data_IF_805181873763
#
_entry.id   IF_805181873763
#
_cell.length_a   1.000
_cell.length_b   1.000
_cell.length_c   1.000
_cell.angle_alpha   90.00
_cell.angle_beta   90.00
_cell.angle_gamma   90.00
#
_symmetry.space_group_name_H-M   'P 1'
#
loop_
_entity.id
_entity.type
_entity.pdbx_description
1 polymer ?
#
# COMPACT_ATOMS: atom_id res chain seq x y z
N UNK A 1 20.07 -24.02 9.36
CA UNK A 1 20.61 -22.53 9.47
C UNK A 1 19.10 -22.04 9.85
N UNK A 2 19.28 -20.82 11.07
CA UNK A 2 18.40 -21.06 11.39
C UNK A 2 17.51 -19.17 10.81
N UNK A 3 16.18 -19.81 10.36
CA UNK A 3 15.12 -18.49 9.19
C UNK A 3 15.40 -17.28 10.29
N UNK A 4 16.14 -16.13 9.92
CA UNK A 4 15.96 -14.83 11.02
C UNK A 4 13.99 -14.57 10.18
N UNK A 5 13.55 -14.39 11.91
CA UNK A 5 11.78 -14.48 11.83
C UNK A 5 11.51 -12.90 12.00
N UNK A 6 12.63 -12.15 12.77
CA UNK A 6 12.55 -10.90 12.34
C UNK A 6 13.44 -9.70 11.93
N UNK A 7 13.02 -8.98 10.70
CA UNK A 7 13.57 -8.28 9.92
C UNK A 7 13.30 -6.65 10.82
N UNK A 8 14.41 -6.23 11.20
CA UNK A 8 14.18 -4.74 11.65
C UNK A 8 14.54 -4.14 10.46
N UNK A 9 13.89 -3.74 9.23
CA UNK A 9 13.64 -2.84 8.05
C UNK A 9 13.32 -1.60 8.24
N UNK A 10 14.34 -0.17 8.09
CA UNK A 10 13.75 1.16 7.73
C UNK A 10 13.13 0.99 6.30
N UNK A 11 11.95 1.93 6.46
CA UNK A 11 11.58 2.03 5.06
C UNK A 11 11.29 3.35 5.21
N UNK A 12 12.01 4.18 3.76
CA UNK A 12 11.95 5.62 3.79
C UNK A 12 11.52 5.92 2.61
N UNK A 13 10.41 6.86 2.43
CA UNK A 13 9.73 7.18 1.16
C UNK A 13 9.81 8.79 1.03
N UNK A 14 10.23 9.20 -0.30
CA UNK A 14 10.68 10.66 -0.97
C UNK A 14 9.68 10.73 -2.29
N UNK A 15 8.85 11.41 -2.58
CA UNK A 15 8.13 12.22 -3.36
C UNK A 15 9.01 12.94 -4.53
N UNK A 16 9.45 12.17 -5.51
CA UNK A 16 10.34 12.79 -6.73
C UNK A 16 9.57 13.72 -7.56
N UNK A 17 10.39 14.31 -8.56
CA UNK A 17 9.91 15.03 -9.60
C UNK A 17 10.43 14.21 -10.92
N UNK A 18 10.10 13.99 -12.05
CA UNK A 18 10.45 12.99 -12.97
C UNK A 18 11.94 13.23 -13.07
N UNK A 19 12.16 14.86 -13.68
CA UNK A 19 14.09 14.67 -13.49
C UNK A 19 14.91 14.37 -11.76
N UNK A 20 14.68 14.22 -10.99
CA UNK A 20 15.00 13.85 -10.17
C UNK A 20 15.18 12.15 -10.01
N UNK A 21 13.80 11.32 -10.32
CA UNK A 21 13.63 9.99 -10.45
C UNK A 21 15.07 9.43 -11.58
N UNK A 22 15.35 10.28 -12.58
CA UNK A 22 16.43 10.62 -13.68
C UNK A 22 17.48 10.15 -13.02
N UNK A 23 17.88 11.17 -12.53
CA UNK A 23 19.16 11.40 -11.81
C UNK A 23 19.71 10.41 -10.54
N UNK A 24 18.39 9.30 -9.99
CA UNK A 24 18.74 8.44 -9.12
C UNK A 24 18.86 7.21 -10.00
N UNK A 25 17.99 6.87 -10.56
CA UNK A 25 17.95 5.87 -11.77
C UNK A 25 20.14 6.03 -12.39
N UNK A 26 20.39 7.25 -12.90
CA UNK A 26 21.89 6.90 -13.20
C UNK A 26 22.75 6.74 -12.22
N UNK A 27 22.17 7.34 -10.70
CA UNK A 27 23.37 6.69 -9.93
C UNK A 27 23.30 5.63 -9.17
N UNK A 28 22.43 5.30 -9.38
CA UNK A 28 22.01 3.67 -8.88
C UNK A 28 22.16 2.72 -9.70
N UNK A 29 22.65 3.21 -10.92
CA UNK A 29 22.95 2.02 -12.17
C UNK A 29 23.88 0.96 -11.75
N UNK A 30 24.91 1.74 -11.44
CA UNK A 30 26.28 0.45 -11.38
C UNK A 30 25.70 -0.44 -9.81
N UNK A 31 25.31 -0.10 -9.12
CA UNK A 31 24.95 -0.93 -7.88
C UNK A 31 23.40 -1.93 -7.65
N UNK A 32 22.30 -1.53 -8.64
CA UNK A 32 21.30 -1.96 -8.50
C UNK A 32 20.72 -2.40 -9.75
N UNK A 33 20.41 -3.30 -9.87
CA UNK A 33 19.40 -3.89 -11.09
C UNK A 33 17.86 -4.07 -11.08
N UNK A 34 17.07 -3.84 -12.15
CA UNK A 34 15.24 -3.76 -11.98
C UNK A 34 15.07 -5.46 -11.77
N UNK A 35 14.26 -5.77 -11.20
CA UNK A 35 13.85 -6.90 -10.76
C UNK A 35 13.57 -7.70 -12.42
N UNK A 36 13.29 -8.84 -12.40
CA UNK A 36 12.61 -9.62 -13.46
C UNK A 36 11.41 -9.29 -14.26
N UNK A 37 10.59 -8.57 -13.36
CA UNK A 37 9.23 -8.28 -13.86
C UNK A 37 9.13 -6.76 -14.48
N UNK A 38 10.17 -6.19 -14.08
CA UNK A 38 9.88 -4.88 -14.74
C UNK A 38 9.23 -4.27 -14.12
N UNK A 39 8.19 -3.23 -15.10
CA UNK A 39 7.19 -2.29 -14.73
C UNK A 39 6.18 -3.62 -14.53
N UNK A 40 5.68 -2.86 -13.31
CA UNK A 40 4.51 -3.82 -13.05
C UNK A 40 3.27 -3.25 -12.60
N UNK A 41 2.08 -3.23 -12.72
CA UNK A 41 0.55 -2.68 -11.96
C UNK A 41 0.37 -3.88 -10.83
N UNK A 42 0.60 -2.73 -9.71
CA UNK A 42 0.39 -3.81 -8.59
C UNK A 42 -1.20 -3.46 -8.36
N UNK A 43 -2.40 -4.05 -7.88
CA UNK A 43 -3.82 -4.00 -7.25
C UNK A 43 -4.13 -4.65 -5.89
N UNK A 44 -4.41 -3.52 -5.48
CA UNK A 44 -4.98 -4.13 -3.96
C UNK A 44 -6.44 -3.31 -3.42
N UNK A 45 -6.87 -4.20 -3.23
CA UNK A 45 -8.22 -3.48 -1.56
C UNK A 45 -7.83 -3.53 -0.56
N UNK A 46 -8.26 -2.79 -0.06
CA UNK A 46 -7.81 -2.27 1.22
C UNK A 46 -9.10 -2.47 2.20
N UNK A 47 -9.33 -3.13 3.20
CA UNK A 47 -10.45 -3.45 4.21
C UNK A 47 -10.41 -2.61 5.22
N UNK A 48 -11.38 -1.99 5.75
CA UNK A 48 -11.79 -1.42 6.87
C UNK A 48 -13.30 -1.37 7.61
N UNK A 49 -13.38 -1.03 8.89
CA UNK A 49 -15.02 -1.03 9.17
C UNK A 49 -16.05 0.15 8.29
N UNK A 50 -17.19 -0.13 8.69
CA UNK A 50 -18.08 0.81 7.87
C UNK A 50 -17.66 2.21 8.08
N UNK A 51 -16.99 2.69 9.89
CA UNK A 51 -16.66 3.69 9.91
C UNK A 51 -15.02 4.08 9.48
N UNK A 52 -14.47 3.36 8.91
CA UNK A 52 -13.28 3.44 8.70
C UNK A 52 -12.12 3.77 9.55
N UNK A 53 -12.59 3.08 11.12
CA UNK A 53 -11.47 2.62 11.73
C UNK A 53 -9.96 2.75 11.74
N UNK A 54 -9.59 1.29 10.91
CA UNK A 54 -8.27 1.55 10.78
C UNK A 54 -7.28 2.55 10.09
N UNK A 55 -7.89 2.86 9.04
CA UNK A 55 -7.34 3.97 8.64
C UNK A 55 -7.47 5.47 9.04
N UNK A 56 -8.72 5.96 9.96
CA UNK A 56 -8.64 6.90 10.54
C UNK A 56 -7.59 6.68 11.80
N UNK A 57 -7.50 5.61 12.74
CA UNK A 57 -6.65 5.77 13.66
C UNK A 57 -5.09 5.66 12.92
N UNK A 58 -5.05 4.74 11.75
CA UNK A 58 -3.31 4.61 11.17
C UNK A 58 -3.17 6.48 10.95
N UNK A 59 -3.82 7.06 10.71
CA UNK A 59 -3.45 8.53 10.53
C UNK A 59 -3.07 9.42 11.38
N UNK A 60 -4.15 9.07 12.56
CA UNK A 60 -3.35 9.77 13.64
C UNK A 60 -1.90 9.54 14.32
N UNK A 61 -1.36 8.38 13.58
CA UNK A 61 0.13 7.93 14.03
C UNK A 61 0.15 7.60 15.32
N UNK A 62 -0.44 6.32 16.00
CA UNK A 62 -0.33 6.00 17.49
C UNK A 62 1.04 5.10 16.95
N UNK A 63 0.94 4.78 18.43
CA UNK A 63 2.33 3.56 18.71
C UNK A 63 1.80 2.36 18.06
N UNK A 64 1.01 1.53 18.41
CA UNK A 64 0.29 0.64 17.25
C UNK A 64 -0.62 0.56 16.26
N UNK A 65 -0.81 0.46 15.15
CA UNK A 65 -1.70 0.11 14.10
C UNK A 65 -1.34 -0.73 12.98
N UNK A 66 -2.56 -1.42 12.32
CA UNK A 66 -2.92 -2.41 11.71
C UNK A 66 -3.51 -1.68 10.09
N UNK A 67 -3.05 -2.79 9.15
CA UNK A 67 -4.03 -2.50 8.20
C UNK A 67 -3.65 -4.17 7.15
N UNK A 68 -5.51 -4.46 6.78
CA UNK A 68 -5.48 -5.70 6.04
C UNK A 68 -5.80 -5.68 4.46
N UNK A 69 -5.21 -6.35 4.05
CA UNK A 69 -5.75 -5.99 2.51
C UNK A 69 -5.21 -7.49 1.37
N UNK A 70 -5.85 -7.37 0.37
CA UNK A 70 -5.81 -8.43 -0.78
C UNK A 70 -5.30 -7.72 -1.76
N UNK A 71 -3.98 -8.16 -2.09
CA UNK A 71 -2.93 -7.89 -3.51
C UNK A 71 -3.20 -8.85 -4.49
N UNK A 72 -2.82 -8.38 -5.73
CA UNK A 72 -2.50 -9.07 -7.45
C UNK A 72 -1.25 -8.01 -7.78
N UNK A 73 -0.63 -9.18 -8.49
CA UNK A 73 0.59 -8.83 -9.29
C UNK A 73 -0.10 -8.36 -10.61
N UNK A 74 -1.84 -8.40 -11.01
CA UNK A 74 -2.19 -8.57 -12.65
C UNK A 74 -3.36 -8.49 -12.19
N UNK A 75 -4.05 -8.05 -13.32
CA UNK A 75 -5.28 -8.57 -13.46
C UNK A 75 -5.93 -9.97 -13.27
N UNK A 76 -7.02 -10.07 -11.78
CA UNK A 76 -7.15 -11.36 -11.15
C UNK A 76 -8.23 -11.71 -12.16
N UNK A 77 -8.78 -13.42 -11.82
CA UNK A 77 -9.92 -13.63 -12.27
C UNK A 77 -9.73 -14.55 -10.74
N UNK A 78 -11.41 -15.01 -10.45
CA UNK A 78 -11.52 -15.77 -9.28
C UNK A 78 -10.31 -16.61 -8.87
N UNK A 79 -9.73 -17.46 -9.55
CA UNK A 79 -9.12 -18.44 -9.58
C UNK A 79 -7.70 -18.29 -9.90
N UNK A 80 -7.48 -16.66 -10.05
CA UNK A 80 -6.03 -15.86 -9.37
C UNK A 80 -5.48 -16.07 -8.08
N UNK A 81 -4.43 -16.39 -8.08
CA UNK A 81 -3.55 -16.16 -6.89
C UNK A 81 -3.24 -14.92 -6.76
N UNK A 82 -3.87 -14.61 -5.34
CA UNK A 82 -3.69 -13.31 -4.87
C UNK A 82 -3.42 -13.48 -3.52
N UNK A 83 -2.48 -12.41 -2.36
CA UNK A 83 -2.06 -12.40 -1.90
C UNK A 83 -2.26 -11.57 -0.33
N UNK A 84 -3.35 -12.05 0.79
CA UNK A 84 -3.93 -11.23 1.89
C UNK A 84 -2.94 -11.23 2.81
N UNK A 85 -2.30 -10.02 3.08
CA UNK A 85 -1.61 -9.35 3.72
C UNK A 85 -1.99 -8.81 5.09
N UNK A 86 -1.52 -8.82 6.07
CA UNK A 86 -2.03 -8.33 7.48
C UNK A 86 -0.38 -7.31 8.12
N UNK A 87 -0.63 -6.15 7.67
CA UNK A 87 0.49 -5.24 8.14
C UNK A 87 0.20 -4.90 9.91
N UNK A 88 0.97 -4.79 10.74
CA UNK A 88 0.91 -4.30 12.09
C UNK A 88 2.33 -3.43 11.94
N UNK A 89 1.91 -2.50 12.80
CA UNK A 89 3.54 -1.62 13.01
C UNK A 89 2.84 -1.28 14.45
N UNK A 90 4.55 -1.30 15.57
CA UNK A 90 4.16 -1.35 16.64
C UNK A 90 5.71 -0.61 17.08
N UNK A 91 6.12 0.80 17.53
CA UNK A 91 7.01 1.35 17.74
C UNK A 91 7.30 1.61 16.61
N UNK A 92 7.30 2.23 15.78
CA UNK A 92 8.28 2.15 14.04
C UNK A 92 8.51 0.96 13.70
N UNK A 93 8.43 -0.47 14.56
CA UNK A 93 9.00 -2.32 13.86
C UNK A 93 7.22 -2.28 13.39
N UNK A 94 7.71 -2.70 11.99
CA UNK A 94 7.00 -2.91 11.17
C UNK A 94 6.71 -4.64 11.14
N UNK A 95 5.81 -5.41 11.55
CA UNK A 95 5.25 -6.77 11.38
C UNK A 95 4.22 -6.98 10.01
N UNK A 96 4.78 -8.02 9.05
CA UNK A 96 4.19 -8.56 7.83
C UNK A 96 4.11 -9.60 7.81
N UNK A 97 2.53 -10.08 7.70
CA UNK A 97 1.80 -11.48 7.63
C UNK A 97 1.28 -11.72 6.08
N UNK A 98 1.70 -12.55 5.67
CA UNK A 98 1.27 -12.70 4.23
C UNK A 98 0.71 -14.32 4.09
N UNK A 99 -0.32 -14.60 3.18
CA UNK A 99 -0.91 -16.04 2.70
C UNK A 99 -1.17 -15.59 1.35
N UNK A 100 -1.00 -16.50 0.69
CA UNK A 100 -1.56 -17.04 -0.84
C UNK A 100 -2.97 -17.88 -0.97
N UNK A 101 -3.72 -17.90 -1.91
CA UNK A 101 -4.92 -18.40 -1.72
C UNK A 101 -5.37 -17.73 -3.29
N UNK A 102 -6.54 -18.42 -4.05
CA UNK A 102 -7.18 -17.94 -4.85
C UNK A 102 -8.40 -16.51 -4.77
N UNK A 103 -8.12 -16.04 -5.74
CA UNK A 103 -9.07 -14.36 -5.40
C UNK A 103 -10.34 -14.86 -4.86
N UNK A 104 -11.03 -15.70 -5.35
CA UNK A 104 -12.65 -15.90 -4.37
C UNK A 104 -12.39 -16.20 -3.04
N UNK A 105 -11.59 -17.35 -2.49
CA UNK A 105 -11.55 -17.68 -1.32
C UNK A 105 -11.00 -16.96 -0.32
N UNK A 106 -10.25 -15.48 -0.89
CA UNK A 106 -9.23 -14.71 0.20
C UNK A 106 -10.59 -13.27 0.34
N UNK A 107 -11.44 -13.00 -1.11
CA UNK A 107 -12.34 -12.08 -0.31
C UNK A 107 -13.80 -13.33 0.33
N UNK A 108 -14.13 -13.71 0.06
CA UNK A 108 -15.02 -14.62 1.12
C UNK A 108 -14.59 -14.71 2.38
N UNK A 109 -13.08 -15.20 2.86
CA UNK A 109 -12.52 -15.25 4.12
C UNK A 109 -12.46 -14.22 4.80
N UNK A 110 -11.85 -12.99 3.97
CA UNK A 110 -11.96 -11.56 4.61
C UNK A 110 -13.34 -11.19 5.15
N UNK A 111 -14.38 -11.21 3.91
CA UNK A 111 -15.62 -10.53 3.95
C UNK A 111 -16.32 -11.50 5.00
N UNK A 112 -16.17 -13.02 5.80
CA UNK A 112 -16.76 -13.81 6.93
C UNK A 112 -17.74 -14.16 6.24
N UNK A 113 -17.36 -14.96 4.49
CA UNK A 113 -18.58 -15.49 4.32
C UNK A 113 -17.91 -17.07 4.28
N UNK A 114 -16.52 -17.29 4.42
CA UNK A 114 -16.24 -18.25 4.78
C UNK A 114 -15.09 -18.27 5.60
N UNK A 115 -14.64 -19.79 6.54
CA UNK A 115 -13.12 -19.90 6.91
C UNK A 115 -12.04 -19.96 6.24
N UNK A 116 -10.68 -19.26 6.45
CA UNK A 116 -9.79 -19.80 5.82
C UNK A 116 -9.56 -21.30 5.48
N UNK A 117 -9.33 -21.28 3.76
CA UNK A 117 -9.22 -22.53 3.68
C UNK A 117 -7.64 -23.52 4.12
N UNK A 118 -6.83 -22.81 4.76
CA UNK A 118 -5.56 -23.17 4.99
C UNK A 118 -5.62 -22.92 6.65
N UNK A 119 -5.22 -23.89 7.45
CA UNK A 119 -4.57 -23.58 9.19
C UNK A 119 -3.14 -23.49 9.10
N UNK A 120 -3.19 -22.14 9.09
CA UNK A 120 -1.75 -22.01 9.62
C UNK A 120 -1.74 -20.67 10.88
N UNK A 121 -0.45 -21.03 11.77
CA UNK A 121 -0.32 -19.71 12.58
C UNK A 121 -0.45 -18.17 11.87
N UNK A 122 -0.27 -18.11 10.51
CA UNK A 122 -1.07 -16.84 10.07
C UNK A 122 -2.20 -16.54 9.92
N UNK A 123 -3.18 -17.76 9.00
CA UNK A 123 -4.23 -17.77 9.11
C UNK A 123 -5.07 -17.31 10.50
N UNK A 124 -4.55 -17.54 11.46
CA UNK A 124 -5.27 -17.61 13.15
C UNK A 124 -4.92 -16.44 13.33
N UNK A 125 -3.64 -15.52 13.52
CA UNK A 125 -3.04 -14.30 13.15
C UNK A 125 -4.29 -13.50 12.63
N UNK A 126 -4.19 -13.92 11.71
CA UNK A 126 -5.61 -13.12 10.46
C UNK A 126 -7.42 -13.08 11.26
N UNK A 127 -7.11 -14.64 11.58
CA UNK A 127 -8.40 -14.35 11.85
C UNK A 127 -8.85 -13.90 13.40
N UNK A 128 -8.10 -13.72 14.15
CA UNK A 128 -8.19 -12.73 15.33
C UNK A 128 -8.03 -11.55 15.33
N UNK A 129 -7.16 -11.38 14.02
CA UNK A 129 -7.99 -9.50 13.61
C UNK A 129 -9.13 -9.52 13.39
N UNK A 130 -9.35 -10.07 12.63
CA UNK A 130 -11.22 -10.30 11.91
C UNK A 130 -11.72 -10.19 13.18
N UNK A 131 -11.79 -11.38 14.06
CA UNK A 131 -13.02 -10.98 14.79
C UNK A 131 -12.80 -9.80 16.20
N UNK A 132 -11.51 -9.30 16.35
CA UNK A 132 -11.10 -8.12 16.86
C UNK A 132 -11.90 -6.83 16.33
N UNK A 133 -12.31 -6.83 14.89
CA UNK A 133 -12.52 -5.53 14.00
C UNK A 133 -14.18 -6.05 13.75
N UNK A 134 -14.24 -6.98 14.07
CA UNK A 134 -15.68 -7.66 13.59
C UNK A 134 -16.01 -7.59 11.89
N UNK A 135 -17.06 -7.10 11.50
CA UNK A 135 -17.10 -7.36 9.77
C UNK A 135 -16.52 -6.07 9.15
N UNK A 136 -15.66 -6.43 8.05
CA UNK A 136 -14.65 -5.81 7.35
C UNK A 136 -15.52 -5.64 6.16
N UNK A 137 -15.32 -4.37 5.54
CA UNK A 137 -15.65 -4.46 4.08
C UNK A 137 -14.34 -3.97 3.20
N UNK A 138 -14.99 -4.35 1.58
CA UNK A 138 -13.52 -3.61 0.72
C UNK A 138 -14.36 -2.19 0.80
N UNK A 139 -12.86 -1.59 1.35
CA UNK A 139 -12.93 0.03 1.28
C UNK A 139 -12.47 0.92 0.29
N UNK A 140 -11.83 0.22 -0.56
CA UNK A 140 -11.13 0.91 -1.59
C UNK A 140 -10.13 0.12 -1.99
N UNK A 141 -10.20 -0.04 -3.62
CA UNK A 141 -9.58 -0.32 -4.50
C UNK A 141 -8.02 0.90 -4.71
N UNK A 142 -7.17 0.22 -4.93
CA UNK A 142 -6.02 0.95 -4.97
C UNK A 142 -4.70 0.30 -5.80
N UNK A 143 -4.53 0.95 -7.42
CA UNK A 143 -3.70 0.47 -8.02
C UNK A 143 -2.62 1.67 -8.64
N UNK A 144 -1.08 1.17 -8.63
CA UNK A 144 -0.29 2.01 -9.03
C UNK A 144 1.10 1.18 -10.07
N UNK A 145 1.71 1.63 -10.83
CA UNK A 145 2.51 1.03 -11.73
C UNK A 145 3.84 1.07 -10.71
N UNK A 146 4.79 -0.22 -11.07
CA UNK A 146 6.40 -0.04 -9.75
C UNK A 146 6.69 -0.80 -10.72
N UNK A 147 8.34 -0.17 -10.58
CA UNK A 147 9.70 -0.48 -10.74
C UNK A 147 10.22 -1.07 -9.35
N UNK A 148 10.79 -1.92 -9.70
CA UNK A 148 11.46 -2.31 -8.13
C UNK A 148 12.98 -3.15 -8.59
N UNK A 149 13.76 -2.24 -7.55
CA UNK A 149 15.13 -2.21 -8.27
C UNK A 149 15.66 -3.34 -6.88
N UNK A 150 16.90 -4.22 -6.84
CA UNK A 150 17.94 -4.47 -5.77
C UNK A 150 19.11 -4.57 -6.15
N UNK A 151 20.04 -4.85 -5.13
CA UNK A 151 21.46 -4.65 -4.94
C UNK A 151 22.02 -5.81 -5.75
N UNK A 152 22.37 -5.52 -6.67
CA UNK A 152 23.56 -6.39 -7.81
C UNK A 152 24.23 -7.64 -6.99
N UNK A 153 25.17 -7.39 -6.29
CA UNK A 153 25.23 -7.86 -4.99
C UNK A 153 25.17 -8.89 -3.97
N UNK A 154 23.70 -9.51 -3.94
CA UNK A 154 22.66 -10.03 -3.15
C UNK A 154 22.33 -9.49 -1.89
N UNK A 155 22.74 -8.02 -1.98
CA UNK A 155 22.44 -7.32 -0.31
C UNK A 155 21.04 -6.72 -0.50
N UNK A 156 20.86 -6.23 0.95
CA UNK A 156 19.37 -6.25 1.43
C UNK A 156 18.47 -4.68 0.78
N UNK A 157 19.66 -3.85 0.25
CA UNK A 157 19.36 -2.78 0.06
C UNK A 157 17.92 -2.78 -1.37
N UNK A 158 17.16 -2.21 -1.26
CA UNK A 158 15.64 -2.19 -1.96
C UNK A 158 15.52 -0.45 -2.28
N UNK A 159 15.17 -0.50 -3.73
CA UNK A 159 14.54 0.96 -4.34
C UNK A 159 13.27 0.48 -5.24
N UNK A 160 11.84 1.31 -4.82
CA UNK A 160 10.94 0.88 -5.28
C UNK A 160 10.44 2.11 -6.14
N UNK A 161 10.01 2.38 -7.31
CA UNK A 161 9.25 3.88 -7.61
C UNK A 161 8.17 3.48 -8.21
N UNK A 162 7.05 4.07 -7.59
CA UNK A 162 5.20 3.83 -7.73
C UNK A 162 4.70 5.05 -8.37
N UNK A 163 4.30 5.20 -9.48
CA UNK A 163 3.48 6.17 -10.39
C UNK A 163 2.58 5.65 -10.50
N UNK A 164 1.28 6.71 -11.20
CA UNK A 164 0.19 6.33 -11.40
C UNK A 164 -0.86 5.50 -10.43
N UNK A 165 -0.93 6.30 -9.41
CA UNK A 165 -1.28 5.64 -8.14
C UNK A 165 -3.06 6.11 -8.48
N UNK A 166 -3.80 5.41 -8.50
CA UNK A 166 -4.82 5.27 -8.96
C UNK A 166 -5.83 4.66 -7.52
N UNK A 167 -7.24 5.13 -7.43
CA UNK A 167 -7.91 5.00 -6.19
C UNK A 167 -9.35 4.97 -6.51
N UNK A 168 -10.25 3.87 -6.22
CA UNK A 168 -11.46 4.13 -6.47
C UNK A 168 -12.03 3.39 -5.04
N UNK A 169 -13.53 3.84 -4.91
CA UNK A 169 -14.37 3.29 -3.70
C UNK A 169 -15.67 2.18 -4.37
N UNK A 170 -15.73 2.60 -5.55
CA UNK A 170 -17.08 1.75 -6.14
C UNK A 170 -16.26 0.41 -7.54
N UNK A 171 -16.50 -0.47 -7.72
CA UNK A 171 -16.41 -1.41 -8.23
C UNK A 171 -15.06 -2.03 -7.61
N UNK A 172 -15.12 -2.36 -6.12
CA UNK A 172 -13.63 -3.12 -5.69
C UNK A 172 -13.75 -3.99 -5.32
N UNK A 173 -12.91 -4.60 -6.34
CA UNK A 173 -12.36 -5.93 -6.77
C UNK A 173 -11.11 -5.96 -7.68
N UNK A 174 -10.47 -7.33 -7.42
CA UNK A 174 -9.23 -7.14 -8.29
C UNK A 174 -9.49 -7.87 -10.29
N UNK A 175 -10.89 -8.21 -9.81
CA UNK A 175 -10.96 -8.62 -11.53
C UNK A 175 -11.20 -7.70 -12.63
N UNK A 176 -11.61 -6.70 -11.91
CA UNK A 176 -11.54 -5.37 -13.23
C UNK A 176 -10.09 -4.55 -13.43
N UNK A 177 -10.33 -3.59 -14.55
CA UNK A 177 -9.04 -3.21 -15.15
C UNK A 177 -8.98 -2.17 -13.87
N UNK A 178 -7.40 -1.48 -13.83
CA UNK A 178 -6.94 -0.55 -13.28
C UNK A 178 -7.54 0.86 -13.56
N UNK A 179 -8.31 1.50 -12.82
CA UNK A 179 -9.01 2.41 -13.45
C UNK A 179 -9.33 3.57 -11.69
N UNK A 180 -9.46 4.83 -11.83
CA UNK A 180 -9.91 5.29 -10.79
C UNK A 180 -9.27 7.12 -10.85
N UNK A 181 -9.71 7.40 -9.32
CA UNK A 181 -8.78 8.79 -9.38
C UNK A 181 -7.46 9.30 -8.81
N UNK A 182 -6.56 9.49 -10.00
CA UNK A 182 -5.27 9.55 -9.38
C UNK A 182 -4.99 10.61 -7.93
N UNK A 183 -4.48 9.95 -6.71
CA UNK A 183 -3.97 10.21 -5.78
C UNK A 183 -2.36 10.81 -5.65
N UNK A 184 -1.48 10.68 -6.49
CA UNK A 184 -0.41 11.71 -6.88
C UNK A 184 -0.16 12.71 -7.44
N UNK A 185 -0.01 13.72 -7.30
CA UNK A 185 0.47 15.11 -7.89
C UNK A 185 0.98 14.48 -9.58
N UNK A 186 0.78 15.53 -10.41
CA UNK A 186 1.14 14.94 -11.37
C UNK A 186 2.95 15.62 -11.99
N UNK A 187 3.31 14.24 -12.14
CA UNK A 187 4.50 14.37 -12.51
C UNK A 187 5.37 14.16 -11.40
N UNK A 188 4.76 13.31 -10.06
CA UNK A 188 5.43 12.72 -9.45
C UNK A 188 5.74 11.52 -9.44
N UNK A 189 6.31 10.49 -8.45
CA UNK A 189 6.82 9.24 -8.48
C UNK A 189 7.36 9.57 -6.82
N UNK A 190 7.02 8.60 -6.53
CA UNK A 190 6.88 7.52 -4.86
C UNK A 190 7.93 7.05 -4.89
N UNK A 191 8.83 7.52 -4.69
CA UNK A 191 10.23 6.27 -3.95
C UNK A 191 10.23 5.77 -2.82
N UNK A 192 10.13 4.38 -2.69
CA UNK A 192 10.43 3.77 -0.85
C UNK A 192 11.84 3.06 -1.34
N UNK A 193 12.59 3.56 -0.23
CA UNK A 193 13.97 2.53 0.01
C UNK A 193 13.68 1.96 1.21
N UNK A 194 14.16 0.86 0.89
CA UNK A 194 14.08 -0.54 2.15
C UNK A 194 15.64 -1.12 2.83
N UNK A 195 16.00 -1.12 3.49
CA UNK A 195 17.32 -1.80 4.08
C UNK A 195 17.30 -2.24 5.51
N UNK A 196 18.36 -3.04 6.15
CA UNK A 196 18.10 -4.06 7.52
C UNK A 196 19.15 -2.54 8.30
N UNK A 197 20.06 -1.72 7.51
CA UNK A 197 21.34 -0.83 8.08
C UNK A 197 21.03 0.72 7.98
N UNK A 198 22.13 1.38 7.77
CA UNK A 198 22.23 2.80 6.90
C UNK A 198 21.12 2.43 5.26
N UNK A 199 20.86 3.60 4.62
CA UNK A 199 21.68 3.71 3.85
C UNK A 199 23.21 3.81 3.19
N UNK A 200 23.29 3.22 1.63
CA UNK A 200 24.54 3.37 0.71
C UNK A 200 25.14 4.48 0.84
N UNK A 201 26.24 4.92 0.90
CA UNK A 201 26.20 6.64 0.52
C UNK A 201 26.64 7.14 -0.76
N UNK A 202 26.31 6.26 -1.95
CA UNK A 202 26.43 6.70 -3.03
C UNK A 202 24.64 7.25 -3.17
N UNK A 203 23.70 6.87 -2.17
CA UNK A 203 22.19 6.67 -2.20
C UNK A 203 22.01 8.28 -1.52
N UNK A 204 22.74 8.62 0.00
CA UNK A 204 22.83 9.24 0.43
C UNK A 204 23.44 10.69 -0.15
N UNK A 205 24.61 10.34 -0.58
CA UNK A 205 25.15 11.64 -1.72
C UNK A 205 24.06 12.49 -2.46
N UNK A 206 23.73 10.98 -3.54
CA UNK A 206 22.37 11.94 -4.36
C UNK A 206 21.35 12.35 -3.90
N UNK A 207 20.88 12.01 -3.15
CA UNK A 207 19.36 12.30 -1.71
C UNK A 207 20.01 13.72 -1.66
N UNK A 208 21.25 14.28 -0.78
CA UNK A 208 21.75 15.68 -1.06
C UNK A 208 22.09 16.14 -2.10
N UNK A 209 22.30 15.74 -2.77
CA UNK A 209 23.04 16.98 -3.95
C UNK A 209 21.29 17.16 -4.44
N UNK A 210 21.05 16.40 -4.69
CA UNK A 210 19.10 16.95 -5.83
C UNK A 210 18.44 17.27 -4.25
N UNK A 211 18.76 18.13 -3.07
CA UNK A 211 17.64 17.85 -2.14
C UNK A 211 16.47 17.17 -1.99
N UNK A 212 17.01 15.93 -2.09
CA UNK A 212 15.83 14.97 -1.80
C UNK A 212 15.40 14.97 -0.63
N UNK A 213 14.19 15.30 -0.15
CA UNK A 213 13.85 15.10 1.52
C UNK A 213 12.75 13.85 1.58
N UNK A 214 12.87 13.44 2.77
CA UNK A 214 12.11 12.19 3.32
C UNK A 214 10.90 12.73 3.64
N UNK A 215 9.40 11.94 3.01
CA UNK A 215 8.46 12.45 2.85
C UNK A 215 7.38 11.30 3.76
N UNK A 216 6.46 11.36 4.27
CA UNK A 216 5.30 10.72 4.53
C UNK A 216 4.00 10.29 3.90
N UNK A 217 4.38 9.56 3.16
CA UNK A 217 3.23 9.26 2.05
C UNK A 217 2.66 7.38 2.57
N UNK A 218 1.08 7.82 2.41
CA UNK A 218 0.44 6.54 3.08
C UNK A 218 -0.02 6.05 1.55
N UNK A 219 -0.60 5.69 0.57
CA UNK A 219 -1.39 5.42 -0.54
C UNK A 219 -3.15 5.83 0.14
N UNK A 220 -3.16 4.13 0.75
CA UNK A 220 -4.61 4.18 1.62
C UNK A 220 -5.06 5.24 2.79
N UNK A 221 -3.51 6.22 3.68
CA UNK A 221 -4.29 7.16 4.26
C UNK A 221 -4.47 9.01 3.36
N UNK A 222 -4.01 8.62 1.71
CA UNK A 222 -4.07 9.88 1.16
C UNK A 222 -5.32 9.69 0.95
N UNK A 223 -5.61 8.39 0.07
CA UNK A 223 -7.13 8.03 -0.69
C UNK A 223 -8.09 8.59 0.00
N UNK A 224 -7.90 8.23 1.61
CA UNK A 224 -8.88 8.33 2.83
C UNK A 224 -8.96 10.35 2.87
N UNK A 225 -8.16 10.42 2.74
CA UNK A 225 -7.67 12.37 3.40
C UNK A 225 -8.60 12.64 1.74
N UNK A 226 -8.19 12.52 0.97
CA UNK A 226 -8.44 13.79 -0.33
C UNK A 226 -9.66 13.08 -0.66
N UNK A 227 -10.27 11.91 -0.89
CA UNK A 227 -11.44 11.65 -1.70
C UNK A 227 -12.52 11.22 -0.26
N UNK A 228 -12.22 9.76 0.44
CA UNK A 228 -12.81 9.08 1.38
C UNK A 228 -13.72 10.23 2.31
N UNK A 229 -13.01 11.05 2.76
CA UNK A 229 -13.20 11.75 3.72
C UNK A 229 -13.91 12.97 3.66
N UNK A 230 -13.93 13.31 2.62
CA UNK A 230 -14.56 14.83 1.56
C UNK A 230 -15.71 14.66 1.54
N UNK A 231 -16.29 13.27 1.31
CA UNK A 231 -17.37 12.67 0.65
C UNK A 231 -17.94 12.24 1.81
N UNK A 232 -17.45 11.97 2.51
CA UNK A 232 -18.01 11.46 3.85
C UNK A 232 -18.60 12.80 4.61
N UNK A 233 -18.28 13.38 5.04
CA UNK A 233 -18.19 14.65 5.92
C UNK A 233 -18.41 16.01 5.43
N UNK A 234 -17.99 16.38 4.27
CA UNK A 234 -18.03 17.51 3.96
C UNK A 234 -19.06 17.93 3.15
N UNK A 235 -20.38 18.91 3.55
CA UNK A 235 -21.68 19.08 2.25
C UNK A 235 -21.23 19.21 1.07
N UNK A 236 -22.10 18.39 -0.08
CA UNK A 236 -21.40 18.74 -1.37
C UNK A 236 -22.83 19.91 -1.41
N UNK A 237 -22.44 20.76 -2.33
CA UNK A 237 -22.53 22.26 -2.73
C UNK A 237 -24.59 22.09 -2.85
N UNK A 238 -24.87 20.83 -3.67
CA UNK A 238 -26.19 20.32 -3.88
C UNK A 238 -27.01 20.17 -2.98
N UNK A 239 -26.73 20.35 -1.56
CA UNK A 239 -27.76 20.10 -0.43
C UNK A 239 -28.14 21.30 -0.16
N UNK A 240 -27.58 22.46 -0.83
CA UNK A 240 -28.07 23.90 0.07
C UNK A 240 -29.16 24.71 -0.41
N UNK A 241 -28.86 23.50 -1.91
CA UNK A 241 -30.30 24.69 -2.50
C UNK A 241 -31.82 23.85 -2.31
N UNK A 242 -31.61 22.67 -1.59
CA UNK A 242 -33.13 22.52 -1.32
C UNK A 242 -33.56 23.06 0.30
N UNK A 243 -32.63 24.00 1.07
CA UNK A 243 -32.74 24.40 2.54
C UNK A 243 -33.30 25.96 2.70
N UNK A 244 -33.27 26.53 0.83
CA UNK A 244 -33.35 27.75 0.87
C UNK A 244 -35.11 28.37 0.29
N UNK A 245 -35.65 27.14 -0.27
CA UNK A 245 -36.70 26.76 -1.13
C UNK A 245 -37.94 26.33 -0.62
N UNK A 246 -37.93 26.39 1.05
CA UNK A 246 -39.20 25.75 1.79
C UNK A 246 -38.90 27.08 3.12
N UNK A 247 -38.74 28.00 2.76
CA UNK A 247 -39.06 28.97 4.15
C UNK A 247 -39.69 29.93 3.14
#
# INVERSE_FOLDING_TARGET
MAYQTVFKRYELKYMLTLEQKEKILQAMSPYMELDKYGRTTIRNIYFDTDNYRLIRRSIEKPAYKEKIRIRSYAQATSDSTVFVELKKKYNKVVYKRRLHMCERDAMAWICREQSCPVNTQISREIDYFLDFYGKLNPAVFLSYEREAYYERNGGDFRVTFDDNILCRQTDVNLCSPAYGTPILPDGKVLMELKCSGGLPLWMVEVLSREHIYKTSFSKYGTAYSTLIFPELYLPTSTNLKETISNG
#
